data_IF_644253716842
#
_entry.id   IF_644253716842
#
_cell.length_a   1.000
_cell.length_b   1.000
_cell.length_c   1.000
_cell.angle_alpha   90.00
_cell.angle_beta   90.00
_cell.angle_gamma   90.00
#
_symmetry.space_group_name_H-M   'P 1'
#
loop_
_entity.id
_entity.type
_entity.pdbx_description
1 polymer ?
#
# COMPACT_ATOMS: atom_id res chain seq x y z
N UNK A 1 1.97 -6.43 -7.22
CA UNK A 1 0.46 -5.75 -6.85
C UNK A 1 0.29 -6.40 -5.56
N UNK A 2 0.20 -5.38 -5.05
CA UNK A 2 -0.01 -5.56 -3.50
C UNK A 2 -1.93 -5.13 -3.51
N UNK A 3 -1.89 -6.76 -2.63
CA UNK A 3 -3.32 -7.14 -2.41
C UNK A 3 -3.30 -7.43 -0.76
N UNK A 4 -4.16 -6.74 -0.15
CA UNK A 4 -3.89 -7.18 1.47
C UNK A 4 -5.52 -7.71 1.61
N UNK A 5 -5.63 -9.27 2.07
CA UNK A 5 -7.08 -10.05 2.04
C UNK A 5 -6.81 -9.85 3.45
N UNK A 6 -5.97 -9.96 4.20
CA UNK A 6 -5.81 -9.74 5.83
C UNK A 6 -5.35 -8.68 6.30
N UNK A 7 -5.74 -7.93 6.93
CA UNK A 7 -5.07 -6.53 7.99
C UNK A 7 -3.60 -7.28 8.67
N UNK A 8 -3.96 -8.60 9.43
CA UNK A 8 -2.42 -9.05 10.07
C UNK A 8 -1.05 -9.64 8.94
N UNK A 9 -1.68 -9.55 7.67
CA UNK A 9 -0.65 -9.78 6.58
C UNK A 9 0.29 -8.75 6.31
N UNK A 10 -0.36 -7.42 6.44
CA UNK A 10 0.53 -6.23 6.59
C UNK A 10 1.76 -5.57 8.19
N UNK A 11 2.44 -5.23 7.88
CA UNK A 11 3.34 -4.99 8.88
C UNK A 11 3.17 -3.75 8.77
N UNK A 12 2.74 -2.59 7.80
CA UNK A 12 2.83 -1.32 7.76
C UNK A 12 4.58 -0.67 7.78
N UNK A 13 5.46 -1.61 7.32
CA UNK A 13 6.74 -1.08 6.84
C UNK A 13 6.84 0.00 5.80
N UNK A 14 5.79 0.32 5.09
CA UNK A 14 6.08 0.87 3.74
C UNK A 14 6.56 1.04 2.82
N UNK A 15 7.01 0.01 2.15
CA UNK A 15 8.52 -0.63 1.30
C UNK A 15 7.44 -0.61 0.10
N UNK A 16 5.96 -1.12 0.47
CA UNK A 16 5.16 -1.15 -0.95
C UNK A 16 5.30 0.49 -1.58
N UNK A 17 4.87 1.22 -0.58
CA UNK A 17 4.58 2.92 -0.87
C UNK A 17 5.82 3.07 -1.73
N UNK A 18 7.45 3.08 -0.94
CA UNK A 18 8.54 3.62 -1.53
C UNK A 18 9.23 2.75 -2.56
N UNK A 19 8.79 1.47 -3.02
CA UNK A 19 9.05 1.23 -4.36
C UNK A 19 8.15 1.55 -5.59
N UNK A 20 7.15 2.08 -5.50
CA UNK A 20 6.03 2.47 -6.30
C UNK A 20 6.59 3.19 -7.11
N UNK A 21 7.09 3.30 -8.14
CA UNK A 21 7.09 4.18 -9.51
C UNK A 21 6.71 5.25 -9.57
N UNK A 22 5.10 5.23 -9.37
CA UNK A 22 4.20 5.90 -9.78
C UNK A 22 3.85 6.46 -8.08
N UNK A 23 4.34 6.33 -7.45
CA UNK A 23 3.77 6.71 -5.87
C UNK A 23 2.11 6.99 -5.80
N UNK A 24 1.69 6.17 -6.53
CA UNK A 24 0.06 5.67 -6.42
C UNK A 24 -0.58 5.08 -5.32
N UNK A 25 1.07 4.78 -4.29
CA UNK A 25 0.26 3.70 -2.94
C UNK A 25 0.77 4.84 -1.63
N UNK A 26 -0.32 5.53 -0.90
CA UNK A 26 -0.44 6.26 0.08
C UNK A 26 -0.93 5.02 1.39
N UNK A 27 0.08 5.10 2.75
CA UNK A 27 -0.02 4.85 3.82
C UNK A 27 -1.52 5.26 4.99
N UNK A 28 -2.22 4.68 5.13
CA UNK A 28 -3.54 5.32 5.65
C UNK A 28 -3.31 4.60 6.96
N UNK A 29 -3.59 5.15 8.50
CA UNK A 29 -3.58 5.19 9.64
C UNK A 29 -4.97 4.66 9.63
N UNK A 30 -5.35 3.68 10.80
CA UNK A 30 -6.70 3.27 11.30
C UNK A 30 -6.69 3.90 12.39
N UNK A 31 -7.49 3.56 13.18
CA UNK A 31 -7.93 4.39 15.27
C UNK A 31 -7.04 3.51 15.39
N UNK A 32 -6.39 2.61 15.66
CA UNK A 32 -5.38 1.84 16.50
C UNK A 32 -4.09 2.32 16.48
N UNK A 33 -4.01 2.87 15.72
CA UNK A 33 -2.45 3.74 14.70
C UNK A 33 -1.84 2.81 13.94
N UNK A 34 -2.04 1.44 13.40
CA UNK A 34 -2.09 0.93 12.63
C UNK A 34 -1.50 1.26 11.16
N UNK A 35 -0.70 0.82 10.09
CA UNK A 35 -0.98 2.25 8.63
C UNK A 35 -1.16 0.69 7.42
N UNK A 36 -1.87 1.22 6.81
CA UNK A 36 -1.73 -0.12 5.30
C UNK A 36 -2.22 1.00 4.12
N UNK A 37 -1.58 0.28 3.26
CA UNK A 37 -1.22 0.75 2.21
C UNK A 37 -2.68 0.87 1.12
N UNK A 38 -2.70 2.04 0.69
CA UNK A 38 -3.86 2.35 -0.36
C UNK A 38 -3.69 2.72 -1.31
N UNK A 39 -3.78 1.77 -2.46
CA UNK A 39 -3.85 2.02 -4.13
C UNK A 39 -4.41 2.60 -4.72
N UNK A 40 -4.21 4.24 -5.19
CA UNK A 40 -5.13 4.55 -6.39
C UNK A 40 -5.02 3.75 -7.87
N UNK A 41 -5.53 2.75 -8.08
CA UNK A 41 -6.09 2.27 -9.48
C UNK A 41 -6.13 3.00 -10.57
N UNK A 42 -6.43 4.26 -10.44
CA UNK A 42 -6.32 5.19 -12.06
C UNK A 42 -4.67 5.97 -12.37
N UNK A 43 -3.87 6.07 -11.60
CA UNK A 43 -2.59 6.03 -11.21
C UNK A 43 -1.80 4.79 -11.59
N UNK A 44 -2.14 3.80 -11.00
CA UNK A 44 -1.81 2.03 -11.14
C UNK A 44 -1.25 1.79 -12.59
N UNK A 45 -0.32 1.98 -12.98
CA UNK A 45 0.01 1.50 -14.29
C UNK A 45 0.88 -0.27 -14.29
N UNK A 46 -0.06 -1.11 -13.07
CA UNK A 46 0.53 -2.28 -12.65
C UNK A 46 2.13 -3.03 -12.79
N UNK A 47 2.56 -2.03 -12.86
CA UNK A 47 4.38 -2.47 -12.91
C UNK A 47 4.54 -4.07 -12.10
N UNK A 48 4.06 -4.79 -11.58
CA UNK A 48 3.97 -6.00 -10.92
C UNK A 48 4.94 -6.21 -9.78
N UNK A 49 5.54 -4.83 -9.06
CA UNK A 49 6.30 -4.79 -7.95
C UNK A 49 5.22 -4.48 -7.07
#
# INVERSE_FOLDING_TARGET
MITISDKKDCMGCHACSNICPKNCINMKGDNEGFWYPVVDYNECIKCGL
#
